data_IF_119214381992
#
_entry.id   IF_119214381992
#
_cell.length_a   1.000
_cell.length_b   1.000
_cell.length_c   1.000
_cell.angle_alpha   90.00
_cell.angle_beta   90.00
_cell.angle_gamma   90.00
#
_symmetry.space_group_name_H-M   'P 1'
#
loop_
_entity.id
_entity.type
_entity.pdbx_description
1 polymer ?
#
# COMPACT_ATOMS: atom_id res chain seq x y z
N UNK A 1 6.57 19.38 -3.45
CA UNK A 1 5.20 18.61 -3.59
C UNK A 1 4.90 17.72 -3.07
N UNK A 2 3.70 17.29 -2.44
CA UNK A 2 3.24 15.84 -2.16
C UNK A 2 3.18 15.43 -2.92
N UNK A 3 3.08 13.78 -2.68
CA UNK A 3 2.68 12.96 -3.47
C UNK A 3 2.16 11.67 -2.76
N UNK A 4 1.33 10.40 -3.27
CA UNK A 4 0.74 9.61 -2.88
C UNK A 4 0.75 8.16 -3.45
N UNK A 5 0.76 7.26 -2.90
CA UNK A 5 0.54 5.78 -2.84
C UNK A 5 -1.43 5.45 -2.67
N UNK A 6 -1.86 5.54 -3.55
CA UNK A 6 -3.37 5.14 -3.55
C UNK A 6 -3.49 3.67 -3.81
N UNK A 7 -3.87 2.86 -2.80
CA UNK A 7 -3.60 1.51 -2.62
C UNK A 7 -4.87 1.16 -2.47
N UNK A 8 -6.14 0.36 -3.51
CA UNK A 8 -7.21 -0.59 -3.41
C UNK A 8 -7.04 -2.23 -3.31
N UNK A 9 -7.16 -2.92 -2.17
CA UNK A 9 -7.20 -4.55 -2.22
C UNK A 9 -8.36 -5.13 -1.92
N UNK A 10 -8.53 -6.25 -2.56
CA UNK A 10 -9.16 -7.70 -1.82
C UNK A 10 -8.41 -8.42 -1.25
N UNK A 11 -8.37 -8.80 -0.18
CA UNK A 11 -7.73 -9.84 0.58
C UNK A 11 -8.17 -10.82 0.56
N UNK A 12 -7.99 -11.96 0.25
CA UNK A 12 -8.20 -13.54 0.14
C UNK A 12 -7.15 -14.48 0.91
N UNK A 13 -6.35 -13.94 1.43
CA UNK A 13 -5.40 -14.80 2.53
C UNK A 13 -4.93 -13.66 3.11
N UNK A 14 -5.52 -13.28 4.60
CA UNK A 14 -5.41 -12.89 5.72
C UNK A 14 -3.67 -12.84 6.32
N UNK A 15 -4.00 -13.91 6.33
CA UNK A 15 -2.15 -14.68 7.13
C UNK A 15 -1.61 -14.05 6.15
N UNK A 16 -1.15 -14.67 5.15
CA UNK A 16 -0.37 -14.13 4.62
C UNK A 16 0.00 -12.89 3.96
N UNK A 17 -0.99 -12.19 3.81
CA UNK A 17 -1.22 -10.23 4.13
C UNK A 17 -0.49 -9.91 4.88
N UNK A 18 -0.65 -10.49 6.33
CA UNK A 18 -0.53 -9.88 7.27
C UNK A 18 1.16 -9.36 7.28
N UNK A 19 1.71 -10.85 6.79
CA UNK A 19 3.65 -11.00 6.67
C UNK A 19 3.94 -9.69 5.73
N UNK A 20 3.46 -9.39 4.78
CA UNK A 20 3.33 -8.16 3.81
C UNK A 20 3.56 -6.90 5.04
N UNK A 21 2.32 -6.67 5.75
CA UNK A 21 1.89 -5.61 6.30
C UNK A 21 3.18 -5.11 7.35
N UNK A 22 3.27 -6.68 7.94
CA UNK A 22 4.60 -6.54 8.85
C UNK A 22 6.00 -5.97 8.44
N UNK A 23 6.18 -6.15 6.83
CA UNK A 23 7.24 -5.82 6.13
C UNK A 23 7.06 -4.40 5.70
N UNK A 24 5.95 -3.81 4.78
CA UNK A 24 6.10 -3.02 4.12
C UNK A 24 5.83 -1.53 5.31
N UNK A 25 5.05 -1.89 6.30
CA UNK A 25 5.21 -0.27 7.44
C UNK A 25 6.72 0.11 7.75
N UNK A 26 7.72 -0.48 7.96
CA UNK A 26 8.84 0.12 8.21
C UNK A 26 9.69 0.84 7.05
N UNK A 27 9.24 0.01 6.24
CA UNK A 27 10.07 0.89 4.66
C UNK A 27 9.37 1.42 4.29
N UNK A 28 7.57 1.77 4.58
CA UNK A 28 7.28 3.17 4.34
C UNK A 28 7.69 3.99 5.33
N UNK A 29 7.97 4.06 6.38
CA UNK A 29 8.49 4.97 7.40
C UNK A 29 9.92 5.38 6.91
N UNK A 30 10.68 4.25 6.85
CA UNK A 30 11.91 4.75 6.64
C UNK A 30 11.69 5.74 5.19
N UNK A 31 11.26 6.06 4.02
CA UNK A 31 11.16 6.58 3.32
C UNK A 31 10.20 7.99 3.85
N UNK A 32 9.99 7.97 4.62
CA UNK A 32 9.69 9.18 5.68
C UNK A 32 7.88 9.27 5.33
N UNK A 33 7.06 8.37 4.53
CA UNK A 33 5.63 7.95 4.39
C UNK A 33 4.38 8.51 5.47
N UNK A 34 3.38 8.91 5.12
CA UNK A 34 2.35 9.01 6.24
C UNK A 34 1.31 8.14 6.28
N UNK A 35 0.80 7.72 6.47
CA UNK A 35 -0.56 7.05 6.27
C UNK A 35 -1.47 7.60 6.67
N UNK A 36 -2.04 8.16 6.06
CA UNK A 36 -3.45 8.65 5.77
C UNK A 36 -4.69 8.31 6.31
N UNK A 37 -4.70 7.19 5.56
CA UNK A 37 -5.78 5.76 5.48
C UNK A 37 -5.07 4.75 5.70
N UNK A 38 -5.11 3.89 6.27
CA UNK A 38 -4.82 2.41 6.59
C UNK A 38 -5.77 1.58 6.59
N UNK A 39 -6.70 1.02 5.43
CA UNK A 39 -7.98 0.01 5.70
C UNK A 39 -8.71 0.61 7.01
N UNK A 40 -9.23 1.07 6.76
CA UNK A 40 -10.21 1.66 7.86
C UNK A 40 -11.15 1.91 7.04
N UNK A 41 -12.35 2.13 7.58
CA UNK A 41 -13.89 2.46 7.21
C UNK A 41 -14.07 3.27 5.68
N UNK A 42 -14.54 2.58 4.56
CA UNK A 42 -15.13 3.31 3.61
C UNK A 42 -16.13 2.84 3.34
N UNK A 43 -16.28 3.80 2.11
CA UNK A 43 -18.03 3.33 1.12
C UNK A 43 -17.40 3.29 -0.38
N UNK A 44 -17.71 2.03 -0.78
CA UNK A 44 -17.68 1.93 -2.70
C UNK A 44 -18.56 2.08 -3.41
N UNK A 45 -18.74 3.63 -3.60
CA UNK A 45 -19.50 4.52 -4.18
C UNK A 45 -19.95 4.27 -5.67
N UNK A 46 -18.77 3.93 -6.70
CA UNK A 46 -18.78 3.24 -7.50
C UNK A 46 -17.77 2.07 -7.55
N UNK A 47 -18.20 0.79 -8.26
CA UNK A 47 -17.16 -0.08 -8.59
C UNK A 47 -17.24 -1.15 -7.02
N UNK A 48 -16.86 -2.14 -7.13
CA UNK A 48 -16.75 -2.57 -6.07
C UNK A 48 -15.42 -3.99 -5.97
N UNK A 49 -15.24 -4.66 -4.71
CA UNK A 49 -14.93 -5.31 -4.56
C UNK A 49 -12.90 -5.34 -3.98
N UNK A 50 -13.10 -3.96 -3.66
CA UNK A 50 -11.26 -3.78 -2.80
C UNK A 50 -11.74 -3.26 -1.62
N UNK A 51 -11.89 -4.05 -0.54
CA UNK A 51 -12.37 -3.66 0.73
C UNK A 51 -11.47 -3.13 1.96
N UNK A 52 -10.28 -2.86 1.08
CA UNK A 52 -9.18 -2.09 1.81
C UNK A 52 -8.60 -0.93 1.39
N UNK A 53 -9.04 0.28 1.65
CA UNK A 53 -8.00 1.24 0.78
C UNK A 53 -7.03 1.73 2.12
N UNK A 54 -6.23 2.12 1.01
CA UNK A 54 -4.54 2.36 1.60
C UNK A 54 -4.44 3.98 1.30
N UNK A 55 -4.05 5.35 1.59
CA UNK A 55 -3.97 6.12 1.30
C UNK A 55 -1.93 6.58 1.88
N UNK A 56 -1.09 6.93 1.36
CA UNK A 56 0.18 7.03 2.10
C UNK A 56 0.43 8.02 1.29
N UNK A 57 0.65 9.40 2.44
CA UNK A 57 1.64 10.77 1.62
C UNK A 57 3.16 10.58 1.89
N UNK A 58 3.89 11.08 0.78
CA UNK A 58 5.33 11.50 0.70
C UNK A 58 5.76 12.46 0.34
N UNK A 59 6.42 12.91 0.75
CA UNK A 59 7.44 14.28 0.80
C UNK A 59 7.67 14.88 -0.82
N UNK A 60 7.48 14.14 -1.47
CA UNK A 60 8.04 13.95 -3.29
C UNK A 60 7.34 12.72 -3.68
N UNK A 61 7.10 13.33 -5.34
CA UNK A 61 6.65 12.12 -6.21
C UNK A 61 7.84 11.02 -5.98
N UNK A 62 9.40 11.88 -6.48
CA UNK A 62 10.36 10.90 -6.17
C UNK A 62 10.58 10.02 -5.30
N UNK A 63 10.48 10.72 -4.07
CA UNK A 63 10.29 9.69 -2.58
C UNK A 63 9.21 8.51 -2.74
N UNK A 64 8.01 9.09 -3.24
CA UNK A 64 7.03 7.95 -3.41
C UNK A 64 7.84 6.53 -4.41
N UNK A 65 7.91 7.24 -5.48
CA UNK A 65 8.69 6.33 -6.66
C UNK A 65 10.20 5.10 -5.83
N UNK A 66 10.87 6.01 -5.00
CA UNK A 66 11.98 5.24 -4.59
C UNK A 66 11.24 4.31 -3.47
N UNK A 67 11.05 4.69 -2.76
CA UNK A 67 10.07 3.54 -1.80
C UNK A 67 9.66 1.92 -2.17
N UNK A 68 8.24 2.58 -3.48
CA UNK A 68 7.65 1.46 -4.19
C UNK A 68 8.75 0.50 -4.78
N UNK A 69 9.98 0.94 -5.11
CA UNK A 69 10.65 0.31 -5.79
C UNK A 69 12.13 -0.28 -5.17
N UNK A 70 12.58 0.30 -4.08
CA UNK A 70 13.14 0.01 -3.16
C UNK A 70 12.99 -1.98 -2.88
N UNK A 71 14.37 -2.35 -2.83
CA UNK A 71 14.27 -3.71 -2.65
C UNK A 71 13.48 -4.29 -1.51
N UNK A 72 13.71 -3.51 -0.56
CA UNK A 72 13.05 -3.87 0.76
C UNK A 72 11.61 -4.21 0.91
N UNK A 73 10.48 -3.23 -0.36
CA UNK A 73 9.31 -3.13 -0.89
C UNK A 73 9.03 -4.06 -1.62
N UNK A 74 10.06 -4.39 -2.37
CA UNK A 74 9.45 -5.76 -3.48
C UNK A 74 9.84 -6.65 -2.81
N UNK A 75 10.74 -7.00 -1.74
CA UNK A 75 10.49 -8.06 -0.99
C UNK A 75 9.25 -8.35 -0.26
N UNK A 76 9.01 -7.27 -0.12
CA UNK A 76 7.53 -7.30 1.02
C UNK A 76 6.43 -7.84 -0.07
N UNK A 77 6.04 -7.32 -1.45
CA UNK A 77 5.27 -7.78 -2.25
C UNK A 77 5.48 -9.20 -2.55
N UNK A 78 6.43 -9.75 -2.05
CA UNK A 78 5.95 -11.49 -2.30
C UNK A 78 5.01 -12.02 -1.75
N UNK A 79 4.71 -11.31 -0.55
CA UNK A 79 3.79 -11.64 0.17
C UNK A 79 1.91 -11.63 -0.26
N UNK A 80 2.39 -10.52 -1.07
CA UNK A 80 1.20 -9.94 -1.87
C UNK A 80 0.26 -10.96 -3.01
N UNK A 81 1.42 -11.72 -3.71
CA UNK A 81 1.06 -12.38 -4.81
C UNK A 81 0.36 -13.50 -4.64
N UNK A 82 0.19 -14.05 -3.19
CA UNK A 82 -0.70 -14.90 -3.37
C UNK A 82 -1.77 -14.62 -1.69
N UNK A 83 -1.60 -13.51 -1.96
CA UNK A 83 -2.75 -13.01 -0.66
C UNK A 83 -3.97 -11.71 -1.10
N UNK A 84 -3.52 -11.14 -2.26
CA UNK A 84 -4.11 -10.14 -2.33
C UNK A 84 -4.47 -9.66 -4.03
N UNK A 85 -5.86 -9.47 -4.39
CA UNK A 85 -5.52 -8.29 -5.77
C UNK A 85 -5.53 -7.21 -5.53
N UNK A 86 -4.57 -6.32 -5.99
CA UNK A 86 -4.45 -4.90 -5.64
C UNK A 86 -4.09 -4.07 -6.62
N UNK A 87 -5.18 -2.68 -6.44
CA UNK A 87 -4.91 -1.68 -7.65
C UNK A 87 -3.86 -0.71 -6.52
N UNK A 88 -2.54 -0.40 -7.42
CA UNK A 88 -2.03 0.87 -6.96
C UNK A 88 -1.92 1.66 -7.64
N UNK A 89 -1.25 3.30 -7.52
CA UNK A 89 -1.02 4.07 -8.31
C UNK A 89 -0.41 4.98 -7.60
N UNK A 90 0.27 6.03 -7.70
CA UNK A 90 1.23 6.92 -7.52
C UNK A 90 1.00 8.47 -8.26
N UNK A 91 0.46 9.17 -6.99
CA UNK A 91 0.03 10.35 -8.02
C UNK A 91 1.22 11.42 -7.26
#
# INVERSE_FOLDING_TARGET
MKAYWVVRGHIFNPEEYAKYINLAGPVVKKYQGTFLSRGGRQEEKEGSGYERTVLIEFNSYEEALFCYNSDEYQEALEYVKNSADRLVVIV
#
